data_IF_196156634971
#
_entry.id   IF_196156634971
#
_cell.length_a   1.000
_cell.length_b   1.000
_cell.length_c   1.000
_cell.angle_alpha   90.00
_cell.angle_beta   90.00
_cell.angle_gamma   90.00
#
_symmetry.space_group_name_H-M   'P 1'
#
loop_
_entity.id
_entity.type
_entity.pdbx_description
1 polymer ?
#
# COMPACT_ATOMS: atom_id res chain seq x y z
N UNK A 1 -71.93 19.07 51.14
CA UNK A 1 -71.15 18.22 50.93
C UNK A 1 -70.36 17.45 49.49
N UNK A 2 -68.63 18.02 49.10
CA UNK A 2 -69.04 18.26 47.76
C UNK A 2 -67.38 17.07 47.50
N UNK A 3 -66.91 16.08 47.18
CA UNK A 3 -65.88 15.32 47.15
C UNK A 3 -65.35 16.05 45.97
N UNK A 4 -64.12 16.54 46.19
CA UNK A 4 -63.26 16.79 44.65
C UNK A 4 -62.54 15.51 44.69
N UNK A 5 -62.53 14.80 43.37
CA UNK A 5 -61.48 14.02 43.12
C UNK A 5 -60.07 14.83 42.86
N UNK A 6 -58.88 13.95 43.05
CA UNK A 6 -57.69 14.28 42.79
C UNK A 6 -57.54 13.48 41.33
N UNK A 7 -57.00 13.92 40.45
CA UNK A 7 -56.28 13.31 38.82
C UNK A 7 -54.83 13.57 38.94
N UNK A 8 -54.45 12.01 39.76
CA UNK A 8 -52.87 12.13 39.28
C UNK A 8 -52.70 11.52 37.87
N UNK A 9 -51.55 12.64 37.35
CA UNK A 9 -50.89 12.37 36.02
C UNK A 9 -49.46 12.16 36.21
N UNK A 10 -49.33 10.25 35.62
CA UNK A 10 -48.26 9.91 35.95
C UNK A 10 -47.63 10.03 34.15
N UNK A 11 -46.54 10.96 34.46
CA UNK A 11 -45.60 11.20 33.26
C UNK A 11 -44.50 10.05 33.60
N UNK A 12 -44.55 9.30 32.43
CA UNK A 12 -43.39 8.45 32.03
C UNK A 12 -42.14 9.37 31.39
N UNK A 13 -41.54 9.01 32.32
CA UNK A 13 -39.95 9.68 31.51
C UNK A 13 -39.11 8.41 30.81
N UNK A 14 -39.76 8.56 29.23
CA UNK A 14 -39.17 7.71 28.36
C UNK A 14 -37.52 8.00 28.19
N UNK A 15 -36.43 7.04 28.99
CA UNK A 15 -35.63 7.02 28.48
C UNK A 15 -35.07 6.34 27.25
N UNK A 16 -34.53 7.22 26.16
CA UNK A 16 -34.08 7.46 25.07
C UNK A 16 -33.01 6.62 25.70
N UNK A 17 -33.28 5.33 24.68
CA UNK A 17 -31.65 4.28 24.40
C UNK A 17 -30.61 5.38 23.43
N UNK A 18 -29.48 5.28 24.25
CA UNK A 18 -28.55 5.80 23.55
C UNK A 18 -28.67 4.54 21.93
N UNK A 19 -28.32 5.62 20.88
CA UNK A 19 -28.58 5.27 19.60
C UNK A 19 -26.85 4.33 19.57
N UNK A 20 -27.61 3.30 19.05
CA UNK A 20 -25.97 2.41 18.73
C UNK A 20 -24.75 2.98 17.89
N UNK A 21 -23.99 3.25 18.10
CA UNK A 21 -22.74 4.09 17.30
C UNK A 21 -22.87 3.20 16.10
N UNK A 22 -23.01 3.99 15.22
CA UNK A 22 -22.60 3.47 13.37
C UNK A 22 -21.32 2.67 13.87
N UNK A 23 -21.01 1.32 13.10
CA UNK A 23 -19.96 0.36 13.19
C UNK A 23 -18.91 1.32 12.43
N UNK A 24 -18.20 1.68 12.83
CA UNK A 24 -17.24 2.31 12.42
C UNK A 24 -16.73 1.81 11.10
N UNK A 25 -16.78 3.02 10.11
CA UNK A 25 -16.84 2.43 8.76
C UNK A 25 -14.85 2.27 8.34
N UNK A 26 -15.72 0.64 7.72
CA UNK A 26 -14.31 -0.07 7.83
C UNK A 26 -13.48 -0.37 6.30
N UNK A 27 -13.45 0.76 5.80
CA UNK A 27 -12.39 1.28 4.73
C UNK A 27 -11.35 1.95 5.19
N UNK A 28 -11.05 2.64 3.76
CA UNK A 28 -9.84 3.66 3.78
C UNK A 28 -10.31 5.13 4.85
N UNK A 29 -11.58 5.42 5.08
CA UNK A 29 -11.45 5.99 5.67
C UNK A 29 -11.21 6.23 7.43
N UNK A 30 -11.34 5.09 7.82
CA UNK A 30 -10.65 4.56 9.37
C UNK A 30 -9.03 4.47 9.45
N UNK A 31 -8.79 3.80 8.24
CA UNK A 31 -7.65 4.07 7.78
C UNK A 31 -7.06 5.36 7.81
N UNK A 32 -7.05 6.03 7.45
CA UNK A 32 -7.18 8.19 7.38
C UNK A 32 -7.50 8.09 8.74
N UNK A 33 -8.00 7.74 9.74
CA UNK A 33 -7.98 8.39 10.91
C UNK A 33 -7.44 7.55 11.96
N UNK A 34 -6.01 6.67 11.46
CA UNK A 34 -5.61 5.93 12.09
C UNK A 34 -3.69 6.89 12.22
N UNK A 35 -3.10 6.60 13.34
CA UNK A 35 -2.29 7.22 13.72
C UNK A 35 -1.17 6.51 12.97
N UNK A 36 -0.32 7.10 12.35
CA UNK A 36 0.99 5.90 11.82
C UNK A 36 2.32 6.78 12.28
N UNK A 37 3.14 5.60 13.01
CA UNK A 37 4.03 6.05 13.98
C UNK A 37 5.56 5.42 13.35
N UNK A 38 5.54 4.72 12.06
CA UNK A 38 6.20 3.92 11.41
C UNK A 38 8.02 4.52 11.93
N UNK A 39 8.88 3.92 12.51
CA UNK A 39 9.81 4.17 13.37
C UNK A 39 11.03 2.96 13.75
N UNK A 40 12.05 3.56 13.90
CA UNK A 40 13.31 2.10 14.42
C UNK A 40 13.33 1.46 13.48
N UNK A 41 13.97 2.37 12.04
CA UNK A 41 14.61 1.03 10.99
C UNK A 41 16.18 0.91 11.70
N UNK A 42 16.12 -0.38 11.29
CA UNK A 42 17.57 -1.35 12.35
C UNK A 42 17.71 -1.73 11.10
N UNK A 43 19.49 -1.80 10.98
CA UNK A 43 20.08 -3.39 10.57
C UNK A 43 19.92 -4.48 11.51
N UNK A 44 19.89 -5.24 11.36
CA UNK A 44 19.93 -6.74 11.63
C UNK A 44 20.63 -7.35 11.67
N UNK A 45 20.96 -7.66 10.12
CA UNK A 45 22.32 -8.31 10.07
C UNK A 45 22.96 -8.10 8.56
N UNK A 46 24.55 -8.24 8.74
CA UNK A 46 24.83 -8.39 7.01
C UNK A 46 24.76 -9.76 6.37
N UNK A 47 24.22 -9.66 5.03
CA UNK A 47 24.10 -10.35 4.26
C UNK A 47 25.16 -10.61 3.10
N UNK A 48 25.87 -9.52 2.99
CA UNK A 48 27.55 -9.36 2.35
C UNK A 48 26.62 -8.75 1.14
N UNK A 49 27.09 -9.06 0.05
CA UNK A 49 26.78 -7.88 -1.01
C UNK A 49 27.75 -7.95 -2.15
N UNK A 50 27.67 -7.31 -3.45
CA UNK A 50 28.40 -6.75 -4.33
C UNK A 50 29.46 -6.26 -4.37
N UNK A 51 30.20 -5.70 -5.57
CA UNK A 51 31.72 -4.64 -5.29
C UNK A 51 30.77 -3.09 -5.70
N UNK A 52 29.20 -3.02 -6.07
CA UNK A 52 28.56 -2.22 -5.78
C UNK A 52 27.58 -1.65 -4.86
N UNK A 53 27.34 -2.24 -4.12
CA UNK A 53 26.29 -2.63 -3.11
C UNK A 53 26.72 -3.43 -1.47
N UNK A 54 25.94 -3.33 -0.42
CA UNK A 54 26.14 -4.19 0.70
C UNK A 54 24.69 -4.68 1.18
N UNK A 55 24.14 -5.58 1.20
CA UNK A 55 22.57 -6.37 1.23
C UNK A 55 22.40 -6.47 3.06
N UNK A 56 21.55 -5.88 3.58
CA UNK A 56 21.43 -5.94 4.96
C UNK A 56 19.59 -6.63 5.36
N UNK A 57 19.71 -7.33 6.22
CA UNK A 57 18.43 -7.65 6.48
C UNK A 57 18.03 -6.65 7.64
N UNK A 58 16.89 -6.02 7.53
CA UNK A 58 16.27 -4.85 8.33
C UNK A 58 14.99 -5.29 9.06
N UNK A 59 14.59 -3.94 10.25
CA UNK A 59 13.62 -4.37 10.93
C UNK A 59 13.02 -3.18 10.94
N UNK A 60 11.73 -2.69 11.29
CA UNK A 60 11.05 -1.47 11.85
C UNK A 60 9.68 -1.91 12.20
N UNK A 61 9.42 -0.45 13.25
CA UNK A 61 8.03 -0.99 13.62
C UNK A 61 7.06 -0.50 12.47
N UNK A 62 5.95 -1.02 12.73
CA UNK A 62 4.65 -0.50 11.96
C UNK A 62 3.35 -1.18 12.96
N UNK A 63 3.23 0.22 14.17
CA UNK A 63 2.18 0.39 15.16
C UNK A 63 3.03 -0.71 15.86
N UNK A 64 2.54 -1.43 16.51
CA UNK A 64 3.06 -2.82 17.43
C UNK A 64 3.34 -3.52 16.75
N UNK A 65 3.54 -3.66 15.26
CA UNK A 65 4.30 -4.89 14.73
C UNK A 65 5.51 -4.78 14.21
N UNK A 66 6.55 -5.77 14.51
CA UNK A 66 7.88 -5.60 13.78
C UNK A 66 7.89 -6.24 12.20
N UNK A 67 8.04 -5.43 11.30
CA UNK A 67 8.11 -6.11 9.94
C UNK A 67 9.47 -6.31 9.88
N UNK A 68 9.92 -7.51 8.68
CA UNK A 68 11.22 -7.58 8.00
C UNK A 68 11.20 -7.00 6.48
N UNK A 69 12.66 -6.96 6.29
CA UNK A 69 12.43 -6.64 4.89
C UNK A 69 14.24 -6.92 4.66
N UNK A 70 14.38 -6.51 3.60
CA UNK A 70 15.82 -6.10 3.15
C UNK A 70 16.04 -4.95 2.39
N UNK A 71 17.41 -4.27 2.77
CA UNK A 71 18.08 -2.77 2.33
C UNK A 71 19.33 -3.57 1.56
N UNK A 72 19.38 -3.06 0.19
CA UNK A 72 20.32 -2.69 -0.29
C UNK A 72 21.06 -1.30 -0.53
N UNK A 73 21.81 -1.14 0.36
CA UNK A 73 22.78 -0.11 0.33
C UNK A 73 24.15 0.04 -0.66
N UNK A 74 23.77 1.36 -1.36
CA UNK A 74 24.96 1.09 -2.14
C UNK A 74 26.33 1.39 -1.66
N UNK A 75 27.40 1.28 -2.32
CA UNK A 75 29.01 1.89 -1.48
C UNK A 75 28.84 2.70 -1.72
N UNK A 76 29.52 3.51 -0.36
CA UNK A 76 30.50 4.97 -0.21
C UNK A 76 29.23 5.47 0.52
N UNK A 77 29.56 6.81 0.94
CA UNK A 77 29.23 7.32 2.67
C UNK A 77 27.76 8.18 2.42
N UNK A 78 27.15 8.28 0.89
CA UNK A 78 25.97 8.87 1.00
C UNK A 78 25.71 9.98 1.50
N UNK A 79 24.80 10.80 1.96
CA UNK A 79 23.21 10.09 1.75
C UNK A 79 22.56 9.64 0.83
N UNK A 80 21.87 8.93 0.75
CA UNK A 80 21.26 8.32 -1.03
C UNK A 80 19.76 8.14 -0.32
N UNK A 81 19.32 8.38 -1.39
CA UNK A 81 17.68 8.87 -1.72
C UNK A 81 17.17 6.70 -1.67
N UNK A 82 16.13 6.83 -0.92
CA UNK A 82 15.24 5.57 -0.37
C UNK A 82 14.39 5.17 -1.67
N UNK A 83 14.55 4.24 -2.13
CA UNK A 83 12.70 3.74 -2.70
C UNK A 83 12.62 2.23 -2.11
N UNK A 84 11.42 2.33 -1.91
CA UNK A 84 10.54 1.42 -0.66
C UNK A 84 9.62 0.48 -1.57
N UNK A 85 10.22 -0.95 -1.47
CA UNK A 85 9.65 -1.52 -2.44
C UNK A 85 8.64 -2.51 -2.03
N UNK A 86 7.32 -2.51 -2.50
CA UNK A 86 6.13 -3.39 -2.17
C UNK A 86 5.85 -4.03 -2.95
N UNK A 87 5.79 -5.24 -3.19
CA UNK A 87 6.10 -6.60 -3.87
C UNK A 87 4.67 -6.86 -3.98
N UNK A 88 4.52 -7.92 -5.26
CA UNK A 88 3.39 -8.52 -5.50
C UNK A 88 2.89 -9.74 -4.44
N UNK A 89 1.82 -10.42 -4.74
CA UNK A 89 1.03 -11.53 -4.09
C UNK A 89 2.53 -12.50 -4.64
N UNK A 90 2.51 -12.98 -3.22
CA UNK A 90 3.44 -14.49 -2.85
C UNK A 90 3.17 -14.65 -1.79
N UNK A 91 2.70 -16.40 -1.66
CA UNK A 91 1.90 -16.95 -1.13
C UNK A 91 2.72 -16.60 0.35
N UNK A 92 2.16 -16.48 1.49
CA UNK A 92 3.00 -16.03 2.74
C UNK A 92 3.63 -17.73 3.42
N UNK A 93 3.30 -18.38 3.12
CA UNK A 93 3.51 -19.67 3.43
C UNK A 93 5.18 -20.46 2.86
N UNK A 94 5.19 -19.79 1.39
CA UNK A 94 6.48 -20.11 0.71
C UNK A 94 7.35 -19.12 0.89
N UNK A 95 6.89 -17.93 0.97
CA UNK A 95 7.77 -15.91 0.77
C UNK A 95 9.68 -16.24 1.76
N UNK A 96 10.12 -15.74 0.63
CA UNK A 96 11.11 -15.76 1.71
C UNK A 96 11.71 -14.27 1.30
N UNK A 97 12.21 -13.85 2.81
CA UNK A 97 12.61 -12.07 3.05
C UNK A 97 13.27 -11.83 1.68
N UNK A 98 12.65 -10.86 1.25
CA UNK A 98 13.20 -9.71 -0.05
C UNK A 98 12.99 -10.45 -1.20
N UNK A 99 11.91 -11.31 -1.23
CA UNK A 99 11.28 -12.28 -2.61
C UNK A 99 10.57 -11.15 -3.71
N UNK A 100 10.56 -11.48 -4.90
CA UNK A 100 10.42 -10.39 -5.80
C UNK A 100 11.34 -9.12 -5.50
N UNK A 101 11.03 -8.52 -6.76
CA UNK A 101 12.16 -7.15 -7.23
C UNK A 101 13.50 -7.27 -7.67
N UNK A 102 14.11 -8.79 -7.69
CA UNK A 102 15.33 -8.34 -7.92
C UNK A 102 16.11 -7.63 -8.49
N UNK A 103 15.31 -7.84 -9.96
CA UNK A 103 16.19 -6.57 -10.76
C UNK A 103 16.36 -5.63 -10.38
N UNK A 104 15.33 -4.93 -10.11
CA UNK A 104 15.10 -3.41 -9.31
C UNK A 104 16.13 -3.41 -8.32
N UNK A 105 15.62 -3.92 -7.05
CA UNK A 105 16.92 -4.16 -6.01
C UNK A 105 18.23 -4.26 -6.34
N UNK A 106 18.58 -5.44 -7.63
CA UNK A 106 20.09 -4.85 -7.90
C UNK A 106 20.37 -3.39 -8.62
N UNK A 107 19.56 -2.86 -9.81
CA UNK A 107 19.47 -1.72 -10.23
C UNK A 107 19.60 -0.67 -9.76
N UNK A 108 18.54 -0.13 -8.44
CA UNK A 108 18.67 0.97 -7.50
C UNK A 108 19.54 1.07 -6.94
N UNK A 109 20.44 -0.47 -6.84
CA UNK A 109 21.54 -0.20 -5.44
C UNK A 109 22.60 0.03 -6.34
N UNK A 110 22.97 -0.37 -7.57
CA UNK A 110 23.99 -0.06 -8.37
C UNK A 110 24.03 1.23 -9.72
N UNK A 111 22.58 2.34 -8.75
CA UNK A 111 22.80 3.95 -9.41
C UNK A 111 22.00 4.58 -8.15
N UNK A 112 22.58 4.13 -7.01
CA UNK A 112 22.89 5.18 -6.18
C UNK A 112 21.50 5.52 -5.08
N UNK A 113 20.77 4.61 -5.12
CA UNK A 113 19.60 4.41 -4.18
C UNK A 113 19.43 3.17 -3.30
N UNK A 114 19.43 3.65 -2.62
CA UNK A 114 19.37 2.39 -1.09
C UNK A 114 17.83 2.04 -1.73
N UNK A 115 17.48 0.52 -2.38
CA UNK A 115 16.10 -0.23 -1.88
C UNK A 115 16.15 -1.03 -1.04
N UNK A 116 15.14 -0.50 -0.55
CA UNK A 116 14.24 -1.05 0.81
C UNK A 116 13.40 -2.17 0.62
N UNK A 117 13.21 -3.17 0.32
CA UNK A 117 12.39 -4.22 0.24
C UNK A 117 11.75 -4.35 1.70
N UNK A 118 10.31 -4.64 1.62
CA UNK A 118 9.68 -4.44 2.66
C UNK A 118 8.95 -6.15 2.26
N UNK A 119 8.58 -6.74 3.67
CA UNK A 119 8.27 -7.99 3.82
C UNK A 119 6.37 -7.80 3.82
N UNK A 120 6.34 -7.34 4.61
CA UNK A 120 4.61 -7.08 5.14
C UNK A 120 4.72 -7.89 6.39
N UNK A 121 3.77 -7.44 6.94
CA UNK A 121 2.78 -8.46 8.09
C UNK A 121 2.54 -9.72 7.12
N UNK A 122 2.75 -10.82 8.52
CA UNK A 122 2.55 -12.38 8.05
C UNK A 122 3.27 -12.90 6.64
N UNK A 123 4.47 -12.14 6.34
CA UNK A 123 5.51 -12.59 5.32
C UNK A 123 6.93 -12.94 5.92
N UNK A 124 7.52 -13.78 5.91
CA UNK A 124 8.97 -14.37 6.89
C UNK A 124 9.14 -14.21 7.95
N UNK A 125 10.14 -13.29 8.72
CA UNK A 125 9.99 -13.30 9.86
C UNK A 125 8.88 -11.87 10.52
N UNK A 126 8.56 -11.13 9.64
CA UNK A 126 7.03 -10.16 10.16
C UNK A 126 6.50 -10.88 11.49
N UNK A 127 6.25 -10.15 12.26
CA UNK A 127 4.85 -9.97 12.68
C UNK A 127 3.56 -10.34 12.18
N UNK A 128 3.06 -11.30 12.62
CA UNK A 128 1.29 -11.80 12.11
C UNK A 128 0.28 -10.87 12.25
N UNK A 129 -0.62 -10.66 11.70
CA UNK A 129 -2.10 -10.28 11.60
C UNK A 129 -3.26 -10.82 10.83
N UNK A 130 -3.74 -11.64 11.78
CA UNK A 130 -5.04 -12.16 11.26
C UNK A 130 -5.86 -12.21 10.33
N UNK A 131 -5.89 -10.95 10.51
CA UNK A 131 -7.22 -9.79 9.72
C UNK A 131 -6.56 -9.59 8.24
N UNK A 132 -5.66 -9.52 8.29
CA UNK A 132 -4.67 -8.89 6.72
C UNK A 132 -5.34 -9.11 6.09
N UNK A 133 -5.68 -10.69 5.30
CA UNK A 133 -7.04 -11.36 4.01
C UNK A 133 -7.75 -10.53 4.47
N UNK A 134 -9.03 -10.40 5.21
CA UNK A 134 -10.17 -9.84 5.21
C UNK A 134 -10.19 -8.65 5.45
N UNK A 135 -9.45 -7.55 5.86
CA UNK A 135 -9.41 -6.21 5.72
C UNK A 135 -8.88 -5.93 4.68
N UNK A 136 -9.15 -6.62 3.40
CA UNK A 136 -8.93 -6.06 1.96
C UNK A 136 -7.20 -5.02 1.63
N UNK A 137 -6.14 -5.77 2.44
CA UNK A 137 -5.10 -5.60 2.43
C UNK A 137 -4.68 -4.02 2.93
N UNK A 138 -5.34 -3.30 3.76
CA UNK A 138 -5.09 -2.30 4.33
C UNK A 138 -4.14 -2.43 5.13
N UNK A 139 -4.14 -3.49 5.87
CA UNK A 139 -3.04 -3.37 7.01
C UNK A 139 -1.25 -3.58 6.19
N UNK A 140 -1.52 -3.95 4.58
CA UNK A 140 -0.11 -3.78 3.65
C UNK A 140 0.02 -2.73 3.67
N UNK A 141 -1.01 -1.74 3.54
CA UNK A 141 -0.77 -0.26 3.10
C UNK A 141 -0.28 0.97 4.61
N UNK A 142 -0.47 0.06 5.67
CA UNK A 142 -0.29 0.48 6.45
C UNK A 142 1.59 0.03 6.62
N UNK A 143 1.96 -0.85 6.95
CA UNK A 143 3.45 -1.00 6.45
C UNK A 143 4.10 -0.62 5.70
N UNK A 144 3.47 -0.69 4.41
CA UNK A 144 4.35 0.82 3.28
C UNK A 144 4.18 2.09 4.01
N UNK A 145 3.19 2.90 4.45
CA UNK A 145 3.18 4.10 5.34
C UNK A 145 4.25 4.04 6.27
N UNK A 146 4.36 3.12 7.25
CA UNK A 146 5.28 3.12 8.46
C UNK A 146 6.87 2.89 7.70
N UNK A 147 6.64 1.81 7.02
CA UNK A 147 8.16 2.12 6.20
C UNK A 147 8.72 3.29 5.49
N UNK A 148 8.25 4.39 4.67
CA UNK A 148 8.48 5.45 4.67
C UNK A 148 8.64 6.25 5.77
N UNK A 149 7.63 6.14 6.63
CA UNK A 149 7.64 6.95 8.41
C UNK A 149 9.18 6.83 9.04
N UNK A 150 9.38 5.56 9.06
CA UNK A 150 10.41 4.82 9.50
C UNK A 150 11.88 5.44 8.83
N UNK A 151 11.88 5.62 7.36
CA UNK A 151 13.11 6.25 6.52
C UNK A 151 12.81 7.69 6.71
N UNK A 152 11.86 8.32 6.88
CA UNK A 152 12.12 9.70 7.47
C UNK A 152 13.01 10.22 8.43
N UNK A 153 12.27 9.48 9.68
CA UNK A 153 12.98 9.47 11.13
C UNK A 153 14.16 8.79 11.13
N UNK A 154 14.78 8.14 10.13
CA UNK A 154 16.16 7.32 10.26
C UNK A 154 17.28 8.36 10.81
N UNK A 155 17.77 7.64 11.48
CA UNK A 155 19.43 8.80 12.23
C UNK A 155 20.55 7.63 11.94
N UNK A 156 20.37 6.89 10.53
CA UNK A 156 21.66 6.10 9.77
C UNK A 156 21.68 7.45 8.60
N UNK A 157 23.41 6.94 9.16
CA UNK A 157 23.76 8.63 7.89
C UNK A 157 23.65 8.57 6.89
N UNK A 158 23.97 7.53 6.15
CA UNK A 158 23.87 6.84 4.81
C UNK A 158 22.62 7.20 3.92
N UNK A 159 21.43 7.66 4.68
CA UNK A 159 20.13 7.31 4.44
C UNK A 159 20.15 8.78 4.03
N UNK A 160 19.52 9.17 2.84
CA UNK A 160 18.55 10.50 2.46
C UNK A 160 17.11 10.10 3.57
N UNK A 161 16.80 10.65 3.90
CA UNK A 161 15.52 11.28 4.93
C UNK A 161 14.60 11.64 4.06
N UNK A 162 14.53 12.80 3.46
CA UNK A 162 14.18 13.39 2.95
C UNK A 162 13.90 13.53 1.05
N UNK A 163 14.38 12.12 0.34
CA UNK A 163 14.58 12.14 -0.77
C UNK A 163 13.67 10.17 -0.86
N UNK A 164 12.45 10.26 -0.76
CA UNK A 164 12.08 8.85 -0.80
C UNK A 164 10.81 8.78 -1.92
N UNK A 165 10.72 7.51 -2.69
CA UNK A 165 10.05 7.30 -3.37
C UNK A 165 9.33 5.94 -2.75
N UNK A 166 8.00 5.31 -3.52
CA UNK A 166 7.72 4.02 -3.54
C UNK A 166 7.67 3.33 -5.02
N UNK A 167 8.05 2.10 -4.93
CA UNK A 167 7.78 1.48 -5.90
C UNK A 167 6.58 0.23 -5.61
N UNK A 168 5.81 -0.26 -6.68
CA UNK A 168 4.66 -1.09 -5.73
C UNK A 168 4.55 -2.03 -7.43
N UNK A 169 4.38 -3.15 -7.55
CA UNK A 169 4.10 -3.89 -8.64
C UNK A 169 2.97 -5.08 -7.98
N UNK A 170 2.05 -4.90 -9.13
CA UNK A 170 0.75 -5.99 -8.89
C UNK A 170 0.20 -5.40 -7.42
N UNK A 171 -0.47 -6.67 -6.95
CA UNK A 171 -0.55 -6.40 -5.50
C UNK A 171 0.10 -5.48 -4.65
N UNK A 172 1.32 -4.70 -4.72
CA UNK A 172 2.13 -4.10 -4.27
C UNK A 172 1.84 -2.19 -4.66
N UNK A 173 1.43 -2.43 -6.06
CA UNK A 173 0.60 -1.32 -6.71
C UNK A 173 -0.27 -0.91 -6.40
N UNK A 174 -1.35 -1.80 -6.42
CA UNK A 174 -2.78 -1.60 -5.78
C UNK A 174 -2.66 -0.97 -3.90
N UNK A 175 -1.77 -2.04 -3.20
CA UNK A 175 -0.98 -1.32 -1.68
C UNK A 175 -0.24 -0.28 -2.04
N UNK A 176 0.29 0.41 -3.13
CA UNK A 176 0.82 1.71 -3.22
C UNK A 176 -0.07 3.14 -3.09
N UNK A 177 -1.37 2.70 -4.05
CA UNK A 177 -2.67 3.35 -4.08
C UNK A 177 -2.76 3.81 -3.13
N UNK A 178 -3.52 2.83 -2.32
CA UNK A 178 -4.19 2.54 -1.12
C UNK A 178 -3.41 3.43 -0.03
N UNK A 179 -2.07 3.35 0.17
CA UNK A 179 -1.31 4.67 0.91
C UNK A 179 -0.98 5.76 0.94
N UNK A 180 -1.16 6.37 -0.85
CA UNK A 180 -1.29 7.35 -1.27
C UNK A 180 -2.25 7.94 -0.74
N UNK A 181 -3.55 7.08 -0.76
CA UNK A 181 -4.58 7.99 -0.35
C UNK A 181 -5.11 8.24 1.06
N UNK A 182 -4.16 7.26 1.71
CA UNK A 182 -4.45 7.18 3.57
C UNK A 182 -3.76 8.35 4.05
N UNK A 183 -2.33 8.18 3.71
CA UNK A 183 -1.54 9.00 4.03
C UNK A 183 -0.28 9.95 2.88
N UNK A 184 -1.25 10.88 2.12
CA UNK A 184 -0.72 11.57 1.48
C UNK A 184 0.67 12.27 2.04
N UNK A 185 1.77 12.29 1.22
CA UNK A 185 3.09 13.49 1.67
C UNK A 185 3.92 12.98 2.64
N UNK A 186 4.08 11.57 2.44
CA UNK A 186 5.37 10.42 3.23
C UNK A 186 6.26 10.04 2.09
N UNK A 187 5.82 10.21 0.53
CA UNK A 187 6.28 9.88 -0.15
C UNK A 187 6.74 11.21 -1.27
N UNK A 188 8.24 11.78 -1.73
CA UNK A 188 8.13 12.31 -3.09
C UNK A 188 7.74 11.87 -4.55
N UNK A 189 7.80 11.04 -4.45
CA UNK A 189 7.04 10.10 -5.78
C UNK A 189 6.95 8.81 -5.81
N UNK A 190 5.60 8.39 -6.69
CA UNK A 190 5.38 6.99 -6.57
C UNK A 190 5.79 6.05 -7.69
N UNK A 191 5.84 4.65 -7.98
CA UNK A 191 5.84 4.19 -9.14
C UNK A 191 4.74 3.12 -9.43
N UNK A 192 4.13 2.45 -9.73
CA UNK A 192 3.64 0.92 -10.28
C UNK A 192 3.93 0.54 -11.77
N UNK A 193 4.31 -1.05 -11.47
CA UNK A 193 4.38 -2.30 -12.36
C UNK A 193 3.06 -2.97 -12.35
N UNK A 194 2.35 -2.99 -13.32
CA UNK A 194 1.18 -4.28 -13.66
C UNK A 194 0.26 -3.96 -12.22
N UNK A 195 -0.23 -2.82 -11.61
CA UNK A 195 -0.83 -2.95 -10.43
C UNK A 195 -2.43 -3.42 -10.50
N UNK A 196 -2.46 -4.00 -9.15
CA UNK A 196 -3.95 -4.28 -9.35
C UNK A 196 -5.01 -3.43 -8.94
N UNK A 197 -6.68 -3.61 -9.41
CA UNK A 197 -7.08 -2.42 -9.46
C UNK A 197 -7.29 -1.50 -8.51
N UNK A 198 -7.78 -0.52 -8.55
CA UNK A 198 -7.54 0.79 -7.49
C UNK A 198 -9.20 0.81 -7.22
N UNK A 199 -10.43 -0.25 -7.59
CA UNK A 199 -11.76 -0.23 -7.31
C UNK A 199 -11.38 -1.86 -6.86
N UNK A 200 -11.40 -2.35 -5.73
CA UNK A 200 -11.75 -2.92 -4.78
C UNK A 200 -12.67 -4.08 -4.90
N UNK A 201 -13.52 -4.13 -5.59
CA UNK A 201 -14.27 -4.92 -6.20
C UNK A 201 -13.96 -5.73 -6.90
N UNK A 202 -12.85 -5.60 -7.96
CA UNK A 202 -12.32 -6.20 -9.20
C UNK A 202 -11.41 -7.04 -8.78
N UNK A 203 -10.71 -6.21 -7.59
CA UNK A 203 -9.74 -7.50 -7.17
C UNK A 203 -10.46 -8.69 -6.34
N UNK A 204 -11.75 -8.17 -5.51
CA UNK A 204 -12.40 -9.25 -4.94
C UNK A 204 -12.95 -10.27 -6.03
N UNK A 205 -13.71 -9.71 -7.46
CA UNK A 205 -13.96 -10.88 -8.10
C UNK A 205 -12.86 -11.58 -8.44
N UNK A 206 -11.81 -11.29 -9.04
CA UNK A 206 -10.58 -11.88 -9.65
C UNK A 206 -10.20 -12.69 -8.60
N UNK A 207 -9.81 -12.61 -7.70
CA UNK A 207 -8.94 -13.52 -6.88
C UNK A 207 -10.14 -14.48 -5.54
N UNK A 208 -10.63 -13.81 -4.68
CA UNK A 208 -11.20 -13.82 -3.20
C UNK A 208 -12.47 -14.35 -3.67
N UNK A 209 -13.66 -14.01 -4.76
CA UNK A 209 -15.09 -14.51 -4.99
C UNK A 209 -15.19 -15.99 -4.98
N UNK A 210 -14.15 -16.69 -5.33
CA UNK A 210 -13.95 -17.97 -5.73
C UNK A 210 -12.80 -18.72 -4.36
N UNK A 211 -12.46 -18.16 -3.82
CA UNK A 211 -12.01 -18.65 -2.64
C UNK A 211 -13.46 -18.86 -1.37
N UNK A 212 -14.02 -20.46 -1.79
CA UNK A 212 -15.22 -20.28 -0.77
C UNK A 212 -15.05 -19.87 0.72
N UNK A 213 -14.29 -20.20 1.51
CA UNK A 213 -13.98 -19.83 2.81
C UNK A 213 -13.64 -17.83 3.18
N UNK A 214 -12.64 -18.30 2.27
CA UNK A 214 -12.13 -16.70 2.43
C UNK A 214 -13.91 -14.96 2.01
N UNK A 215 -14.09 -15.49 0.82
CA UNK A 215 -14.86 -14.84 0.28
C UNK A 215 -16.39 -14.39 1.47
N UNK A 216 -16.83 -15.78 2.06
CA UNK A 216 -17.77 -15.65 3.22
C UNK A 216 -17.41 -15.05 4.00
N UNK A 217 -16.53 -15.02 4.68
CA UNK A 217 -15.73 -14.00 5.62
C UNK A 217 -15.83 -12.89 5.33
N UNK A 218 -15.46 -12.14 3.92
CA UNK A 218 -15.26 -10.98 3.69
C UNK A 218 -17.21 -10.56 3.18
N UNK A 219 -17.85 -11.44 2.72
CA UNK A 219 -18.94 -10.88 2.75
C UNK A 219 -19.71 -10.95 3.86
N UNK A 220 -19.19 -11.93 4.52
CA UNK A 220 -20.57 -12.06 6.44
C UNK A 220 -20.15 -10.45 7.08
N UNK A 221 -18.87 -9.96 6.56
CA UNK A 221 -18.08 -8.76 7.16
C UNK A 221 -19.00 -7.08 6.12
N UNK A 222 -18.61 -7.10 5.09
CA UNK A 222 -18.96 -6.32 4.07
C UNK A 222 -20.04 -6.10 3.60
N UNK A 223 -20.79 -7.22 3.53
CA UNK A 223 -22.12 -7.51 2.35
C UNK A 223 -21.10 -7.76 0.90
N UNK A 224 -21.99 -7.98 -0.12
CA UNK A 224 -21.57 -8.39 -0.95
C UNK A 224 -21.37 -6.78 -1.81
N UNK A 225 -20.63 -7.57 -2.74
CA UNK A 225 -19.95 -6.07 -3.96
C UNK A 225 -21.65 -5.37 -3.99
N UNK A 226 -22.73 -6.46 -5.02
CA UNK A 226 -24.14 -5.83 -5.24
C UNK A 226 -24.78 -6.03 -4.29
N UNK A 227 -24.82 -6.03 -2.84
CA UNK A 227 -25.60 -5.48 -1.45
C UNK A 227 -25.33 -4.85 -0.80
N UNK A 228 -23.68 -4.35 -0.57
CA UNK A 228 -23.23 -3.30 0.09
C UNK A 228 -22.56 -2.46 -1.22
N UNK A 229 -22.88 -2.02 -1.86
CA UNK A 229 -21.83 -0.98 -2.94
C UNK A 229 -21.17 0.09 -2.52
N UNK A 230 -22.01 0.76 -1.19
CA UNK A 230 -21.10 2.02 -1.00
C UNK A 230 -20.05 1.40 0.13
N UNK A 231 -20.36 0.41 0.52
CA UNK A 231 -19.08 -0.08 1.46
C UNK A 231 -18.00 -0.13 0.54
N UNK A 232 -18.23 -1.64 -0.66
CA UNK A 232 -17.23 -1.63 -1.48
C UNK A 232 -15.98 0.08 -2.08
N UNK A 233 -17.23 0.51 -2.23
CA UNK A 233 -16.61 2.46 -2.95
C UNK A 233 -15.72 2.88 -1.52
N UNK A 234 -15.79 2.68 -0.12
CA UNK A 234 -15.23 3.42 0.58
C UNK A 234 -13.78 2.76 0.83
N UNK A 235 -14.08 1.12 0.73
CA UNK A 235 -12.41 0.55 0.38
C UNK A 235 -11.78 0.26 -0.86
N UNK A 236 -12.77 1.23 -2.03
CA UNK A 236 -11.14 1.38 -3.03
C UNK A 236 -11.02 3.09 -3.49
N UNK A 237 -9.12 2.75 -3.53
CA UNK A 237 -8.29 3.68 -3.13
C UNK A 237 -8.87 4.93 -4.75
N UNK A 238 -9.25 4.68 -5.76
CA UNK A 238 -10.02 5.45 -6.69
C UNK A 238 -10.99 6.59 -6.00
N UNK A 239 -11.53 5.95 -5.14
CA UNK A 239 -12.56 6.84 -3.87
C UNK A 239 -11.73 8.05 -3.69
N UNK A 240 -10.67 8.22 -3.69
CA UNK A 240 -9.95 9.02 -2.45
C UNK A 240 -8.77 9.68 -3.51
N UNK A 241 -9.05 9.25 -4.59
CA UNK A 241 -7.10 10.02 -5.37
C UNK A 241 -7.09 11.19 -5.57
N UNK A 242 -8.61 12.44 -5.09
CA UNK A 242 -8.37 13.49 -5.06
C UNK A 242 -7.36 14.07 -3.80
N UNK A 243 -7.30 13.21 -2.60
CA UNK A 243 -6.18 13.60 -1.80
C UNK A 243 -4.82 12.86 -2.08
N UNK A 244 -4.25 12.00 -2.97
CA UNK A 244 -3.18 12.21 -3.90
C UNK A 244 -1.83 13.64 -3.85
N UNK A 245 -1.15 13.73 -3.60
CA UNK A 245 -0.10 14.56 -3.18
C UNK A 245 1.02 14.18 -4.31
N UNK A 246 1.57 12.85 -4.65
CA UNK A 246 2.92 12.65 -5.05
C UNK A 246 2.79 12.65 -6.53
N UNK A 247 2.98 12.47 -7.46
CA UNK A 247 3.54 12.29 -8.76
C UNK A 247 3.43 10.89 -9.12
N UNK A 248 2.99 10.11 -10.02
CA UNK A 248 2.82 8.50 -10.42
C UNK A 248 3.30 8.53 -11.23
N UNK A 249 4.20 7.87 -11.65
CA UNK A 249 4.67 6.74 -13.06
C UNK A 249 3.78 5.69 -12.97
N UNK A 250 3.26 5.06 -13.82
CA UNK A 250 2.41 3.70 -13.93
C UNK A 250 3.08 2.94 -15.14
N UNK A 251 3.00 1.42 -15.06
CA UNK A 251 3.43 1.07 -15.87
C UNK A 251 2.67 -0.30 -16.00
N UNK A 252 1.89 -0.74 -17.36
CA UNK A 252 1.03 -1.60 -17.47
C UNK A 252 1.27 -2.59 -19.39
N UNK A 253 1.50 -3.62 -19.05
CA UNK A 253 1.31 -4.47 -20.16
C UNK A 253 0.02 -4.79 -20.72
N UNK A 254 -0.11 -4.71 -22.34
CA UNK A 254 -1.56 -4.42 -23.03
C UNK A 254 -1.68 -6.00 -23.10
N UNK A 255 -0.91 -6.94 -22.94
CA UNK A 255 -1.07 -8.58 -22.59
C UNK A 255 -0.98 -8.85 -21.50
N UNK A 256 -1.37 -8.42 -20.51
CA UNK A 256 -0.98 -9.04 -19.13
C UNK A 256 -2.47 -10.02 -18.63
N UNK A 257 -2.08 -11.07 -18.10
CA UNK A 257 -3.09 -11.67 -17.76
C UNK A 257 -3.54 -11.82 -16.52
N UNK A 258 -2.28 -11.66 -15.70
CA UNK A 258 -3.13 -11.20 -14.38
C UNK A 258 -3.97 -9.81 -14.02
N UNK A 259 -3.30 -8.75 -13.64
CA UNK A 259 -4.03 -7.65 -14.03
C UNK A 259 -4.32 -6.54 -15.45
N UNK A 260 -5.69 -6.78 -15.88
CA UNK A 260 -6.00 -6.26 -17.12
C UNK A 260 -5.86 -4.89 -17.06
N UNK A 261 -5.25 -4.71 -18.33
CA UNK A 261 -5.20 -3.40 -18.75
C UNK A 261 -5.97 -1.97 -18.93
N UNK A 262 -6.92 -2.82 -18.90
CA UNK A 262 -8.65 -1.99 -18.31
C UNK A 262 -8.28 -1.18 -16.96
N UNK A 263 -7.66 -2.20 -16.11
CA UNK A 263 -7.71 -1.34 -14.43
C UNK A 263 -6.66 -0.50 -14.49
N UNK A 264 -5.67 -0.75 -14.92
CA UNK A 264 -5.05 0.67 -15.11
C UNK A 264 -5.32 1.93 -16.30
N UNK A 265 -5.90 1.69 -17.18
CA UNK A 265 -6.76 2.87 -17.74
C UNK A 265 -7.69 3.58 -17.11
N UNK A 266 -8.63 2.46 -16.13
CA UNK A 266 -9.41 3.27 -15.42
C UNK A 266 -9.07 4.17 -14.18
N UNK A 267 -7.92 3.55 -13.88
CA UNK A 267 -6.73 3.96 -12.52
C UNK A 267 -6.05 5.23 -12.89
N UNK A 268 -5.62 5.45 -14.28
CA UNK A 268 -5.24 6.87 -14.59
C UNK A 268 -6.76 7.70 -15.18
N UNK A 269 -7.35 7.31 -15.82
CA UNK A 269 -8.49 8.10 -15.69
C UNK A 269 -9.22 8.90 -14.70
N UNK A 270 -8.91 7.97 -13.21
CA UNK A 270 -9.28 8.39 -12.37
C UNK A 270 -8.31 9.77 -11.82
N UNK A 271 -7.56 9.21 -11.21
CA UNK A 271 -6.33 10.06 -11.52
C UNK A 271 -5.93 11.42 -11.99
N UNK A 272 -6.21 11.26 -13.39
CA UNK A 272 -6.87 12.39 -14.39
C UNK A 272 -8.14 12.97 -13.91
N UNK A 273 -9.34 12.82 -13.85
CA UNK A 273 -10.30 13.29 -13.09
C UNK A 273 -9.80 13.66 -12.21
N UNK A 274 -9.41 13.48 -11.29
CA UNK A 274 -8.73 14.16 -9.88
C UNK A 274 -7.70 15.27 -9.91
N UNK A 275 -7.24 15.89 -11.11
CA UNK A 275 -6.24 16.84 -11.54
C UNK A 275 -4.77 16.34 -10.85
N UNK A 276 -4.33 15.06 -10.89
CA UNK A 276 -3.42 14.50 -10.09
C UNK A 276 -2.07 14.18 -11.49
N UNK A 277 -1.04 14.69 -11.15
CA UNK A 277 0.54 14.07 -12.16
C UNK A 277 0.62 12.83 -11.83
N UNK A 278 -0.21 12.15 -12.88
CA UNK A 278 -0.17 10.61 -12.79
C UNK A 278 0.05 10.29 -14.46
N UNK A 279 0.94 10.02 -15.12
CA UNK A 279 1.41 9.09 -16.37
C UNK A 279 1.03 7.78 -16.43
N UNK A 280 0.64 6.98 -17.34
CA UNK A 280 0.41 5.73 -17.44
C UNK A 280 1.23 5.58 -18.79
N UNK A 281 2.53 4.17 -18.97
CA UNK A 281 3.01 4.47 -19.87
C UNK A 281 2.48 2.24 -20.30
N UNK A 282 1.89 2.37 -21.52
CA UNK A 282 1.46 1.09 -22.12
C UNK A 282 2.49 0.37 -22.77
N UNK A 283 2.76 -1.00 -22.53
CA UNK A 283 3.53 -1.76 -23.25
C UNK A 283 2.85 -2.42 -24.27
N UNK A 284 2.67 -2.46 -25.51
CA UNK A 284 2.08 -3.29 -26.41
C UNK A 284 2.64 -4.85 -26.22
N UNK A 285 1.66 -5.59 -26.32
CA UNK A 285 1.91 -7.08 -26.21
C UNK A 285 3.24 -7.44 -24.84
N UNK A 286 3.16 -6.74 -24.22
CA UNK A 286 4.08 -7.06 -22.44
C UNK A 286 3.43 -7.48 -21.43
N UNK A 287 3.35 -8.87 -20.94
CA UNK A 287 2.68 -9.58 -20.03
C UNK A 287 2.78 -9.20 -18.74
N UNK A 288 2.43 -9.58 -17.71
CA UNK A 288 2.94 -9.27 -15.91
C UNK A 288 4.33 -8.50 -15.42
N UNK A 289 4.95 -9.65 -16.19
CA UNK A 289 6.75 -9.16 -15.85
C UNK A 289 7.47 -8.73 -16.29
N UNK A 290 7.06 -7.65 -17.45
CA UNK A 290 8.17 -6.88 -18.03
C UNK A 290 9.10 -7.31 -18.68
N UNK A 291 9.61 -8.56 -19.02
CA UNK A 291 10.47 -9.02 -19.58
C UNK A 291 11.27 -8.44 -20.80
N UNK A 292 10.64 -7.86 -21.71
CA UNK A 292 10.93 -7.77 -23.10
C UNK A 292 11.36 -6.14 -23.27
N UNK A 293 10.32 -5.18 -22.19
CA UNK A 293 10.31 -3.92 -21.97
C UNK A 293 11.40 -3.34 -21.14
N UNK A 294 12.50 -4.57 -20.62
CA UNK A 294 12.61 -4.27 -19.11
C UNK A 294 13.40 -2.71 -19.00
N UNK A 295 14.31 -2.80 -20.08
CA UNK A 295 15.46 -1.42 -20.42
C UNK A 295 14.64 -0.05 -21.16
N UNK A 296 13.41 -0.27 -20.91
CA UNK A 296 12.62 1.14 -21.01
C UNK A 296 12.33 1.26 -19.88
N UNK A 297 11.52 0.45 -19.31
CA UNK A 297 11.14 0.61 -18.09
C UNK A 297 12.15 1.36 -17.16
N UNK A 298 12.89 0.80 -17.08
CA UNK A 298 14.15 0.98 -16.25
C UNK A 298 14.62 2.60 -16.68
N UNK A 299 15.07 3.04 -17.69
CA UNK A 299 15.35 4.09 -17.71
C UNK A 299 14.28 5.63 -17.56
N UNK A 300 12.74 4.97 -17.89
CA UNK A 300 12.01 6.08 -16.99
C UNK A 300 11.86 6.06 -15.65
N UNK A 301 12.12 4.99 -15.00
CA UNK A 301 12.28 5.09 -13.82
C UNK A 301 13.36 5.64 -13.49
N UNK A 302 14.25 5.94 -13.90
CA UNK A 302 16.00 6.23 -13.31
C UNK A 302 15.37 7.99 -13.91
N UNK A 303 14.81 8.30 -15.31
CA UNK A 303 14.67 9.91 -15.48
C UNK A 303 13.78 10.27 -14.38
N UNK A 304 12.44 9.28 -14.44
CA UNK A 304 11.31 10.19 -13.03
C UNK A 304 12.05 9.90 -12.35
N UNK A 305 12.77 9.26 -10.91
CA UNK A 305 13.34 9.23 -9.91
C UNK A 305 14.37 11.13 -9.86
N UNK A 306 14.86 10.76 -10.85
CA UNK A 306 16.14 11.88 -11.05
C UNK A 306 15.54 12.89 -11.12
N UNK A 307 14.18 13.66 -11.80
CA UNK A 307 13.73 14.38 -11.81
C UNK A 307 12.76 14.97 -10.39
N UNK A 308 11.91 13.89 -9.95
CA UNK A 308 12.04 13.96 -8.46
C UNK A 308 12.21 13.74 -6.67
N UNK A 309 13.40 13.35 -6.73
CA UNK A 309 14.08 13.01 -6.06
C UNK A 309 15.31 14.34 -6.10
N UNK A 310 15.82 14.69 -7.50
CA UNK A 310 17.17 15.47 -7.72
C UNK A 310 17.98 14.29 -7.16
N UNK A 311 18.26 13.15 -7.93
CA UNK A 311 19.37 12.00 -7.92
C UNK A 311 20.37 11.89 -9.19
#
# INVERSE_FOLDING_TARGET
MTWLAAVAVSGSLGFASPAAAAPADPGIPAAIAQVYDGRDLKIRKDLGGTSAYTRHAVTYESGDLTITGIMNKPRGKGPFPVVVLAHGYIDPKVYVTGQGFRREQDWLARNSYIALHIDYRNHAGSDKDPTADTSMRLGYAADVINAGLAVRESTLPFIDNERLALLGRSMGGGVAFQALVIRPGVFDAAITYAATSSNTVDNFNKWQRYNNSLARTIIAKYGSPEAAPEVWRTMSARTYFARVTEPILMFHGTADESCDIAWARATDAALTGAGKDATLVEYKNAGHYFYGPWGDTIRRVDQFLGKHLGA
#
